data_IF_989812081830
#
_entry.id   IF_989812081830
#
_cell.length_a   1.000
_cell.length_b   1.000
_cell.length_c   1.000
_cell.angle_alpha   90.00
_cell.angle_beta   90.00
_cell.angle_gamma   90.00
#
_symmetry.space_group_name_H-M   'P 1'
#
loop_
_entity.id
_entity.type
_entity.pdbx_description
1 polymer ?
#
# COMPACT_ATOMS: atom_id res chain seq x y z
N UNK A 1 8.34 -12.50 -11.26
CA UNK A 1 7.60 -13.11 -10.25
C UNK A 1 6.66 -11.93 -9.10
N UNK A 2 6.79 -10.90 -8.83
CA UNK A 2 5.45 -9.87 -8.71
C UNK A 2 4.83 -9.29 -9.49
N UNK A 3 5.62 -8.93 -10.95
CA UNK A 3 5.18 -8.47 -12.20
C UNK A 3 3.70 -9.18 -12.52
N UNK A 4 4.22 -10.76 -12.74
CA UNK A 4 3.06 -11.72 -13.27
C UNK A 4 2.14 -11.82 -12.21
N UNK A 5 2.10 -11.63 -10.70
CA UNK A 5 0.91 -11.72 -10.01
C UNK A 5 0.04 -10.46 -9.71
N UNK A 6 0.87 -9.14 -10.05
CA UNK A 6 0.43 -8.07 -10.28
C UNK A 6 -0.69 -7.86 -11.36
N UNK A 7 -0.09 -8.24 -12.93
CA UNK A 7 -0.95 -8.26 -13.71
C UNK A 7 -2.33 -9.21 -13.78
N UNK A 8 -2.13 -10.67 -12.77
CA UNK A 8 -3.23 -11.43 -13.06
C UNK A 8 -4.24 -11.04 -12.53
N UNK A 9 -3.86 -10.07 -11.26
CA UNK A 9 -4.51 -9.01 -10.02
C UNK A 9 -5.85 -8.39 -11.00
N UNK A 10 -5.14 -6.90 -12.03
CA UNK A 10 -5.31 -6.49 -12.75
C UNK A 10 -6.56 -6.94 -13.67
N UNK A 11 -5.77 -7.72 -14.50
CA UNK A 11 -6.91 -8.91 -14.61
C UNK A 11 -8.14 -9.35 -14.46
N UNK A 12 -7.88 -9.68 -13.31
CA UNK A 12 -9.27 -10.32 -12.27
C UNK A 12 -10.12 -8.88 -11.67
N UNK A 13 -9.53 -7.47 -11.70
CA UNK A 13 -9.95 -6.62 -11.21
C UNK A 13 -11.16 -6.31 -12.67
N UNK A 14 -10.36 -5.76 -13.71
CA UNK A 14 -11.13 -6.10 -14.66
C UNK A 14 -11.76 -6.21 -15.01
N UNK A 15 -11.71 -8.03 -15.57
CA UNK A 15 -13.02 -9.01 -15.88
C UNK A 15 -14.21 -9.02 -14.67
N UNK A 16 -13.98 -8.99 -13.47
CA UNK A 16 -14.95 -7.91 -12.34
C UNK A 16 -15.76 -7.08 -12.63
N UNK A 17 -15.18 -6.16 -13.03
CA UNK A 17 -15.34 -4.72 -13.26
C UNK A 17 -16.54 -4.65 -14.11
N UNK A 18 -15.98 -5.37 -15.11
CA UNK A 18 -16.40 -5.17 -16.38
C UNK A 18 -17.75 -6.53 -15.76
N UNK A 19 -17.68 -7.39 -15.85
CA UNK A 19 -18.93 -7.61 -15.48
C UNK A 19 -20.23 -7.28 -14.88
N UNK A 20 -19.83 -6.31 -13.20
CA UNK A 20 -20.27 -5.93 -12.30
C UNK A 20 -20.96 -4.19 -13.01
N UNK A 21 -20.36 -3.87 -14.16
CA UNK A 21 -20.77 -2.93 -14.91
C UNK A 21 -22.27 -3.62 -15.54
N UNK A 22 -22.01 -4.34 -16.22
CA UNK A 22 -22.90 -5.16 -17.04
C UNK A 22 -24.07 -5.81 -16.07
N UNK A 23 -23.83 -6.11 -15.31
CA UNK A 23 -25.29 -6.41 -14.42
C UNK A 23 -25.91 -5.07 -13.87
N UNK A 24 -24.55 -3.88 -13.69
CA UNK A 24 -25.47 -2.89 -13.22
C UNK A 24 -26.20 -1.99 -14.19
N UNK A 25 -25.77 -1.96 -15.33
CA UNK A 25 -26.52 -1.78 -16.63
C UNK A 25 -27.88 -2.15 -16.96
N UNK A 26 -27.78 -3.59 -16.72
CA UNK A 26 -28.85 -4.47 -16.95
C UNK A 26 -30.13 -4.29 -15.47
N UNK A 27 -29.51 -3.79 -14.45
CA UNK A 27 -30.27 -3.56 -13.15
C UNK A 27 -31.11 -2.63 -13.71
N UNK A 28 -30.11 -1.48 -13.82
CA UNK A 28 -30.53 -0.24 -14.33
C UNK A 28 -32.01 0.41 -15.25
N UNK A 29 -31.98 -0.60 -16.32
CA UNK A 29 -33.17 -0.42 -17.22
C UNK A 29 -34.31 -0.74 -16.83
N UNK A 30 -34.25 -1.62 -16.28
CA UNK A 30 -35.33 -2.02 -15.26
C UNK A 30 -35.71 -1.52 -14.61
N UNK A 31 -34.94 -0.77 -13.62
CA UNK A 31 -35.55 -0.22 -12.69
C UNK A 31 -35.35 1.16 -13.15
N UNK A 32 -35.21 1.90 -13.99
CA UNK A 32 -35.27 2.99 -14.67
C UNK A 32 -36.91 2.80 -15.31
N UNK A 33 -37.64 1.96 -16.02
CA UNK A 33 -38.71 1.83 -16.65
C UNK A 33 -39.69 2.22 -15.66
N UNK A 34 -40.38 3.32 -16.16
CA UNK A 34 -41.67 4.31 -15.61
C UNK A 34 -42.96 3.19 -15.91
N UNK A 35 -42.81 2.49 -16.35
CA UNK A 35 -43.90 1.48 -16.91
C UNK A 35 -44.18 0.05 -15.75
N UNK A 36 -43.18 0.01 -15.23
CA UNK A 36 -43.40 -1.28 -14.19
C UNK A 36 -43.54 -0.44 -12.77
N UNK A 37 -44.76 -1.53 -11.90
CA UNK A 37 -44.39 -1.44 -10.39
C UNK A 37 -43.03 -2.04 -9.91
N UNK A 38 -42.94 -1.42 -8.70
CA UNK A 38 -42.07 -1.57 -7.99
C UNK A 38 -41.88 -3.52 -7.44
N UNK A 39 -43.08 -3.85 -7.22
CA UNK A 39 -42.93 -5.33 -7.49
C UNK A 39 -42.59 -6.26 -8.77
N UNK A 40 -43.48 -5.38 -9.47
CA UNK A 40 -43.18 -6.27 -11.21
C UNK A 40 -41.54 -5.91 -11.39
N UNK A 41 -40.26 -4.71 -10.97
CA UNK A 41 -39.41 -4.57 -11.08
C UNK A 41 -38.04 -5.87 -10.11
N UNK A 42 -38.85 -5.58 -9.15
CA UNK A 42 -38.20 -7.02 -8.01
C UNK A 42 -38.38 -8.44 -8.89
N UNK A 43 -39.35 -8.87 -9.21
CA UNK A 43 -39.54 -10.05 -10.13
C UNK A 43 -38.63 -10.15 -11.11
N UNK A 44 -38.64 -9.11 -11.77
CA UNK A 44 -37.57 -8.82 -13.54
C UNK A 44 -36.31 -8.94 -13.07
N UNK A 45 -35.98 -7.84 -11.98
CA UNK A 45 -34.23 -8.40 -11.41
C UNK A 45 -33.91 -9.77 -10.99
N UNK A 46 -34.69 -10.38 -10.34
CA UNK A 46 -35.08 -11.73 -10.07
C UNK A 46 -34.63 -13.05 -11.08
N UNK A 47 -35.48 -12.54 -11.84
CA UNK A 47 -35.28 -13.49 -13.21
C UNK A 47 -33.68 -13.01 -14.37
N UNK A 48 -33.54 -12.24 -13.58
CA UNK A 48 -32.41 -11.46 -14.86
C UNK A 48 -31.38 -12.77 -14.87
N UNK A 49 -31.33 -12.96 -16.35
CA UNK A 49 -30.05 -13.96 -16.58
C UNK A 49 -28.63 -13.57 -16.91
N UNK A 50 -28.00 -13.69 -15.93
CA UNK A 50 -26.69 -13.21 -15.84
C UNK A 50 -25.65 -14.53 -17.18
N UNK A 51 -25.05 -13.63 -17.59
CA UNK A 51 -23.89 -14.51 -18.67
C UNK A 51 -22.39 -13.63 -18.31
N UNK A 52 -21.44 -15.16 -18.10
CA UNK A 52 -20.26 -15.14 -17.98
C UNK A 52 -19.46 -14.16 -18.74
N UNK A 53 -18.50 -13.54 -18.15
CA UNK A 53 -17.99 -12.32 -19.01
C UNK A 53 -16.71 -13.24 -19.63
N UNK A 54 -16.11 -14.51 -19.52
CA UNK A 54 -15.58 -15.13 -20.95
C UNK A 54 -16.17 -16.28 -21.60
N UNK A 55 -17.42 -16.74 -21.51
CA UNK A 55 -18.02 -17.34 -22.51
C UNK A 55 -19.03 -16.93 -23.07
N UNK A 56 -20.38 -16.02 -22.28
CA UNK A 56 -21.44 -15.29 -22.23
C UNK A 56 -22.46 -16.60 -22.01
N UNK A 57 -21.66 -17.47 -21.43
CA UNK A 57 -23.05 -18.64 -21.09
C UNK A 57 -23.93 -17.75 -20.19
N UNK A 58 -25.59 -18.81 -19.85
CA UNK A 58 -26.48 -17.68 -19.23
C UNK A 58 -25.95 -19.01 -17.39
N UNK A 59 -25.91 -18.17 -16.38
CA UNK A 59 -25.45 -18.32 -15.35
C UNK A 59 -24.44 -17.23 -14.38
N UNK A 60 -23.46 -16.93 -15.10
CA UNK A 60 -22.75 -15.36 -14.87
C UNK A 60 -21.39 -16.02 -14.56
N UNK A 61 -20.46 -14.92 -13.89
CA UNK A 61 -19.14 -15.34 -13.29
C UNK A 61 -19.37 -15.55 -11.89
N UNK A 62 -18.80 -16.22 -11.16
CA UNK A 62 -19.16 -16.38 -9.99
C UNK A 62 -17.58 -15.65 -9.32
N UNK A 63 -17.45 -14.37 -8.21
CA UNK A 63 -16.37 -13.85 -7.79
C UNK A 63 -16.59 -14.22 -6.37
N UNK A 64 -15.45 -14.73 -5.87
CA UNK A 64 -15.21 -14.83 -4.39
C UNK A 64 -14.41 -14.51 -3.95
N UNK A 65 -14.32 -13.82 -2.67
CA UNK A 65 -12.91 -13.43 -1.76
C UNK A 65 -12.79 -14.18 -0.67
N UNK A 66 -12.22 -14.98 -0.14
CA UNK A 66 -11.79 -15.57 0.91
C UNK A 66 -10.68 -15.54 2.01
N UNK A 67 -10.05 -14.46 2.87
CA UNK A 67 -9.00 -14.13 3.52
C UNK A 67 -8.30 -13.44 2.27
N UNK A 68 -7.15 -13.78 2.12
CA UNK A 68 -6.01 -13.14 0.83
C UNK A 68 -6.35 -13.73 -0.49
N UNK A 69 -7.65 -14.89 -0.88
CA UNK A 69 -7.45 -15.90 -1.89
C UNK A 69 -8.67 -15.10 -2.39
N UNK A 70 -8.32 -15.24 -4.03
CA UNK A 70 -9.38 -13.96 -4.68
C UNK A 70 -9.81 -15.39 -5.89
N UNK A 71 -10.73 -15.74 -6.00
CA UNK A 71 -11.14 -16.84 -7.14
C UNK A 71 -12.43 -16.57 -8.41
N UNK A 72 -12.10 -16.39 -9.60
CA UNK A 72 -13.16 -16.46 -10.59
C UNK A 72 -13.59 -17.23 -11.11
N UNK A 73 -14.44 -17.79 -10.96
CA UNK A 73 -15.34 -19.40 -11.97
C UNK A 73 -16.73 -18.95 -13.09
N UNK A 74 -16.29 -19.58 -14.24
CA UNK A 74 -17.78 -19.88 -14.65
C UNK A 74 -18.49 -20.38 -13.91
N UNK A 75 -19.75 -19.77 -13.72
CA UNK A 75 -20.87 -20.33 -13.09
C UNK A 75 -22.03 -20.77 -14.39
N UNK A 76 -21.97 -21.45 -15.15
CA UNK A 76 -22.75 -21.62 -16.45
C UNK A 76 -24.08 -22.56 -15.53
N UNK A 77 -25.55 -22.15 -15.78
CA UNK A 77 -26.27 -22.90 -15.21
C UNK A 77 -26.49 -24.64 -15.58
N UNK A 78 -25.99 -24.97 -14.59
CA UNK A 78 -25.65 -26.65 -14.86
C UNK A 78 -27.70 -27.73 -15.30
N UNK A 79 -28.34 -26.48 -14.72
CA UNK A 79 -30.07 -26.72 -14.86
C UNK A 79 -30.54 -26.65 -16.34
N UNK A 80 -29.61 -25.80 -16.78
CA UNK A 80 -29.89 -26.00 -18.70
C UNK A 80 -29.20 -26.79 -19.56
N UNK A 81 -28.10 -27.60 -18.80
CA UNK A 81 -27.23 -27.90 -19.59
C UNK A 81 -25.87 -27.63 -20.05
N UNK A 82 -26.13 -26.13 -19.59
CA UNK A 82 -24.58 -25.61 -19.82
C UNK A 82 -23.34 -26.10 -18.81
N UNK A 83 -22.37 -26.13 -19.86
CA UNK A 83 -20.76 -26.76 -19.40
C UNK A 83 -20.09 -25.73 -18.71
N UNK A 84 -19.49 -25.11 -17.74
CA UNK A 84 -18.68 -23.98 -17.30
C UNK A 84 -17.71 -23.90 -18.54
N UNK A 85 -17.13 -22.55 -18.58
CA UNK A 85 -15.76 -22.80 -19.68
C UNK A 85 -14.63 -22.68 -18.91
N UNK A 86 -13.19 -22.71 -19.58
CA UNK A 86 -12.55 -22.81 -18.44
C UNK A 86 -11.45 -21.34 -17.56
N UNK A 87 -12.77 -20.23 -17.94
CA UNK A 87 -12.57 -19.22 -16.51
C UNK A 87 -12.29 -19.67 -15.30
N UNK A 88 -10.80 -20.10 -14.22
CA UNK A 88 -10.49 -19.98 -13.58
C UNK A 88 -9.38 -19.29 -13.24
N UNK A 89 -9.60 -18.72 -12.47
CA UNK A 89 -8.44 -17.53 -11.30
C UNK A 89 -8.67 -18.18 -9.88
N UNK A 90 -7.51 -18.27 -9.46
CA UNK A 90 -7.10 -18.90 -8.24
C UNK A 90 -6.09 -17.94 -7.53
N UNK A 91 -6.52 -16.83 -6.94
CA UNK A 91 -4.49 -15.88 -6.96
C UNK A 91 -5.51 -15.53 -5.36
N UNK A 92 -3.89 -15.76 -4.82
CA UNK A 92 -3.62 -15.53 -3.25
C UNK A 92 -2.91 -13.75 -3.41
N UNK A 93 -3.49 -13.03 -3.04
CA UNK A 93 -3.01 -12.14 -2.83
C UNK A 93 -1.99 -11.79 -2.00
N UNK A 94 -1.39 -12.47 -1.27
CA UNK A 94 -0.67 -12.68 0.10
C UNK A 94 -0.74 -11.61 0.92
N UNK A 95 -0.45 -11.35 1.91
CA UNK A 95 -0.55 -11.24 3.49
C UNK A 95 0.53 -10.30 3.74
N UNK A 96 0.18 -8.91 4.72
CA UNK A 96 0.58 -7.88 4.59
C UNK A 96 0.16 -7.58 5.63
N UNK A 97 0.80 -6.85 6.24
CA UNK A 97 0.88 -5.82 7.62
C UNK A 97 1.68 -4.73 8.04
N UNK A 98 1.03 -3.79 8.44
CA UNK A 98 1.73 -2.63 8.47
C UNK A 98 2.93 -2.53 9.40
N UNK A 99 4.09 -1.99 9.70
CA UNK A 99 5.12 -1.15 10.65
C UNK A 99 4.87 -1.03 11.87
N UNK A 100 3.55 -0.31 12.33
CA UNK A 100 2.97 -0.31 13.37
C UNK A 100 2.08 -1.42 14.16
N UNK A 101 1.38 -1.87 13.18
CA UNK A 101 0.54 -3.35 13.69
C UNK A 101 1.51 -4.37 13.91
N UNK A 102 2.81 -4.69 13.04
CA UNK A 102 3.55 -5.82 13.74
C UNK A 102 4.05 -5.57 14.84
N UNK A 103 4.45 -4.40 14.81
CA UNK A 103 5.40 -3.38 16.21
C UNK A 103 4.48 -3.81 17.51
N UNK A 104 3.20 -3.71 16.97
CA UNK A 104 2.06 -3.80 18.73
C UNK A 104 1.81 -5.11 18.99
N UNK A 105 2.31 -5.99 18.07
CA UNK A 105 1.72 -7.33 18.03
C UNK A 105 2.64 -8.18 18.97
N UNK A 106 4.17 -7.72 18.42
CA UNK A 106 5.50 -8.40 19.09
C UNK A 106 5.95 -7.45 20.04
N UNK A 107 5.07 -6.52 20.49
CA UNK A 107 5.49 -5.75 21.58
C UNK A 107 4.63 -6.92 22.74
N UNK A 108 3.16 -6.82 22.34
CA UNK A 108 2.12 -7.63 23.24
C UNK A 108 2.56 -8.50 23.59
N UNK A 109 3.23 -9.45 22.70
CA UNK A 109 3.88 -11.33 23.01
C UNK A 109 4.94 -10.90 23.93
N UNK A 110 5.78 -10.12 23.57
CA UNK A 110 6.91 -10.07 24.22
C UNK A 110 6.63 -9.62 25.91
N UNK A 111 5.50 -8.68 26.11
CA UNK A 111 4.91 -8.30 27.44
C UNK A 111 4.55 -9.42 28.03
N UNK A 112 3.31 -10.19 27.92
CA UNK A 112 2.85 -12.38 27.82
C UNK A 112 3.89 -12.80 28.33
N UNK A 113 5.11 -12.92 27.25
CA UNK A 113 6.38 -13.45 28.04
C UNK A 113 7.06 -13.08 29.22
N UNK A 114 6.83 -12.24 29.40
CA UNK A 114 7.41 -11.09 30.67
C UNK A 114 6.65 -11.69 31.62
N UNK A 115 5.17 -11.81 31.66
CA UNK A 115 4.54 -11.99 33.23
C UNK A 115 4.41 -13.04 32.74
N UNK A 116 4.68 -14.37 31.97
CA UNK A 116 4.71 -15.84 31.87
C UNK A 116 5.62 -16.34 33.43
N UNK A 117 7.40 -15.74 32.79
CA UNK A 117 8.10 -15.62 33.30
C UNK A 117 8.23 -15.16 34.95
N UNK A 118 7.65 -13.75 35.11
CA UNK A 118 7.04 -13.80 36.66
C UNK A 118 6.54 -14.42 37.33
N UNK A 119 5.39 -15.05 36.59
CA UNK A 119 4.53 -16.12 37.04
C UNK A 119 5.29 -17.77 37.44
N UNK A 120 6.41 -18.04 36.43
CA UNK A 120 6.82 -18.81 36.70
C UNK A 120 8.28 -19.08 38.15
N UNK A 121 8.39 -17.82 38.46
CA UNK A 121 9.48 -17.67 39.63
C UNK A 121 8.75 -17.37 40.46
N UNK A 122 7.18 -16.58 40.71
CA UNK A 122 6.32 -17.11 41.95
C UNK A 122 6.30 -18.54 41.77
N UNK A 123 5.63 -19.43 40.88
CA UNK A 123 5.09 -20.77 41.13
C UNK A 123 6.36 -21.37 41.71
N UNK A 124 7.77 -21.27 41.11
CA UNK A 124 8.51 -21.90 41.74
C UNK A 124 9.12 -21.14 43.76
N UNK A 125 8.72 -19.77 44.10
CA UNK A 125 9.14 -19.52 44.91
C UNK A 125 8.12 -19.59 46.48
N UNK A 126 6.50 -20.17 45.62
CA UNK A 126 6.09 -20.23 46.87
C UNK A 126 5.84 -21.97 46.21
N UNK A 127 6.57 -22.62 45.60
CA UNK A 127 6.61 -24.33 45.76
C UNK A 127 5.43 -25.18 44.95
N UNK A 128 4.76 -24.20 44.15
CA UNK A 128 3.37 -24.43 43.08
C UNK A 128 4.24 -25.86 42.14
N UNK A 129 5.78 -25.56 42.05
CA UNK A 129 6.15 -26.03 40.60
C UNK A 129 7.73 -26.38 41.39
N UNK A 130 8.47 -27.61 40.96
CA UNK A 130 9.91 -27.71 41.16
C UNK A 130 10.62 -26.87 40.54
N UNK A 131 12.39 -26.63 40.91
CA UNK A 131 12.77 -26.08 39.95
C UNK A 131 13.20 -26.89 38.69
N UNK A 132 13.34 -28.21 38.60
CA UNK A 132 13.26 -29.44 37.32
C UNK A 132 12.41 -29.39 36.39
N UNK A 133 11.35 -28.59 36.89
CA UNK A 133 9.89 -28.35 36.35
C UNK A 133 10.36 -27.31 35.30
N UNK A 134 10.55 -25.97 36.39
CA UNK A 134 10.69 -24.70 35.69
C UNK A 134 11.80 -24.07 34.77
N UNK A 135 13.12 -24.82 34.93
CA UNK A 135 14.18 -24.83 33.95
C UNK A 135 14.29 -24.75 32.40
N UNK A 136 13.40 -26.18 32.28
CA UNK A 136 12.69 -25.52 30.89
C UNK A 136 12.35 -24.69 30.49
N UNK A 137 10.91 -24.82 30.63
CA UNK A 137 9.73 -23.51 30.69
C UNK A 137 10.98 -21.91 30.53
N UNK A 138 11.83 -21.54 31.63
CA UNK A 138 12.53 -20.82 31.80
C UNK A 138 13.28 -20.84 30.36
N UNK A 139 13.65 -21.42 30.06
CA UNK A 139 14.10 -21.66 28.96
C UNK A 139 13.80 -21.36 27.60
N UNK A 140 12.63 -22.38 27.54
CA UNK A 140 11.75 -21.57 26.22
C UNK A 140 11.26 -20.21 26.29
N UNK A 141 11.05 -19.61 26.98
CA UNK A 141 10.65 -18.15 27.64
C UNK A 141 11.79 -17.21 26.76
N UNK A 142 12.92 -17.85 27.36
CA UNK A 142 13.82 -16.93 27.64
C UNK A 142 14.16 -17.14 25.97
N UNK A 143 14.15 -17.99 24.94
CA UNK A 143 14.38 -18.17 23.26
C UNK A 143 13.43 -17.55 23.13
N UNK A 144 12.10 -17.50 22.96
CA UNK A 144 11.02 -16.31 22.55
C UNK A 144 11.10 -15.20 22.87
N UNK A 145 11.46 -14.70 24.23
CA UNK A 145 12.05 -13.10 24.39
C UNK A 145 13.17 -12.55 23.57
N UNK A 146 13.73 -13.29 23.53
CA UNK A 146 14.93 -12.92 22.73
C UNK A 146 14.80 -12.74 21.14
N UNK A 147 14.16 -13.97 20.55
CA UNK A 147 13.93 -13.97 19.41
C UNK A 147 12.36 -12.48 19.04
N UNK A 148 12.14 -11.81 19.96
CA UNK A 148 10.49 -10.89 19.76
C UNK A 148 11.97 -9.64 20.13
N UNK A 149 12.86 -9.59 20.70
CA UNK A 149 13.44 -8.58 21.02
C UNK A 149 14.42 -8.34 19.80
N UNK A 150 14.96 -9.33 19.15
CA UNK A 150 15.65 -8.90 17.86
C UNK A 150 14.75 -8.44 16.81
N UNK A 151 13.53 -9.04 16.70
CA UNK A 151 12.48 -8.49 15.91
C UNK A 151 12.08 -7.41 15.99
N UNK A 152 11.62 -6.64 17.33
CA UNK A 152 11.46 -5.47 17.73
C UNK A 152 12.57 -4.37 17.36
N UNK A 153 14.00 -5.06 17.62
CA UNK A 153 14.57 -3.69 17.11
C UNK A 153 14.65 -3.80 15.65
N UNK A 154 14.55 -4.72 14.94
CA UNK A 154 14.27 -4.29 13.46
C UNK A 154 13.25 -3.86 13.05
N UNK A 155 12.51 -4.13 13.58
CA UNK A 155 11.06 -3.10 13.45
C UNK A 155 11.31 -1.47 13.25
N UNK A 156 12.07 -1.26 14.68
CA UNK A 156 12.28 0.09 15.00
C UNK A 156 12.82 0.77 14.04
N UNK A 157 14.12 0.09 13.61
CA UNK A 157 15.47 0.33 12.35
C UNK A 157 14.45 0.41 10.79
N UNK A 158 13.62 -0.02 10.91
CA UNK A 158 12.68 -0.48 9.65
C UNK A 158 11.28 1.37 9.62
N UNK A 159 11.31 1.61 10.85
CA UNK A 159 10.39 2.35 11.35
C UNK A 159 11.44 3.70 11.40
N UNK A 160 12.40 4.11 11.71
CA UNK A 160 13.37 5.32 12.04
C UNK A 160 13.89 5.27 10.35
N UNK A 161 14.19 4.34 9.39
CA UNK A 161 15.01 4.40 8.28
C UNK A 161 13.74 4.96 7.13
N UNK A 162 12.56 4.68 7.14
CA UNK A 162 11.31 4.69 6.54
C UNK A 162 10.56 5.92 6.54
N UNK A 163 9.81 6.23 7.90
CA UNK A 163 8.90 6.83 8.47
C UNK A 163 9.74 8.14 8.90
N UNK A 164 10.94 7.58 9.84
CA UNK A 164 12.00 8.70 10.13
C UNK A 164 12.62 9.68 8.86
N UNK A 165 12.62 8.84 8.22
CA UNK A 165 13.79 8.62 6.55
C UNK A 165 15.47 8.82 7.24
N UNK A 166 15.66 8.30 8.34
CA UNK A 166 17.42 8.06 8.73
C UNK A 166 18.15 8.06 7.73
N UNK A 167 17.49 6.89 6.98
CA UNK A 167 18.37 7.10 5.59
C UNK A 167 19.34 8.06 4.64
N UNK A 168 18.06 9.25 4.58
CA UNK A 168 18.79 10.31 4.00
C UNK A 168 19.09 11.36 4.58
N UNK A 169 18.89 11.56 5.87
CA UNK A 169 19.24 12.59 7.09
C UNK A 169 20.60 13.29 6.65
N UNK A 170 21.54 12.52 6.55
CA UNK A 170 22.98 12.99 6.04
C UNK A 170 22.90 13.72 4.92
N UNK A 171 22.09 13.54 3.86
CA UNK A 171 22.29 13.74 2.45
C UNK A 171 21.36 15.29 2.57
N UNK A 172 20.46 14.84 3.71
CA UNK A 172 19.23 16.39 3.45
C UNK A 172 19.90 17.86 4.05
N UNK A 173 20.96 17.05 5.21
CA UNK A 173 21.99 18.04 6.00
C UNK A 173 22.79 18.63 5.11
N UNK A 174 23.45 18.09 4.40
CA UNK A 174 24.76 18.51 3.70
C UNK A 174 23.78 19.49 2.81
N UNK A 175 23.11 19.07 1.80
CA UNK A 175 22.07 20.01 0.95
C UNK A 175 21.69 20.98 1.19
N UNK A 176 20.64 20.78 2.73
CA UNK A 176 20.72 22.40 3.43
C UNK A 176 21.85 23.43 3.62
N UNK A 177 23.14 22.48 4.14
CA UNK A 177 23.84 23.57 3.75
C UNK A 177 24.13 24.28 2.64
N UNK A 178 24.60 23.38 2.17
CA UNK A 178 24.97 23.69 0.17
C UNK A 178 23.53 24.97 -0.07
N UNK A 179 22.49 24.86 0.13
CA UNK A 179 21.28 25.63 -0.13
C UNK A 179 21.13 26.65 0.37
N UNK A 180 21.46 26.85 1.99
CA UNK A 180 21.87 27.51 2.57
C UNK A 180 22.98 28.81 2.05
N UNK A 181 24.24 28.41 1.43
CA UNK A 181 25.73 29.13 0.97
C UNK A 181 24.99 29.58 -0.09
N UNK A 182 24.26 28.98 -1.17
CA UNK A 182 24.07 29.48 -2.51
C UNK A 182 23.06 30.27 -2.65
N UNK A 183 22.20 30.36 -1.55
CA UNK A 183 21.13 31.58 -1.52
C UNK A 183 21.91 32.83 -0.76
N UNK A 184 22.60 32.64 0.09
CA UNK A 184 24.04 33.50 0.36
C UNK A 184 24.52 34.26 -1.00
N UNK A 185 25.31 33.43 -1.53
CA UNK A 185 26.13 34.03 -2.94
C UNK A 185 25.18 35.44 -3.55
N UNK A 186 23.81 34.45 -3.52
CA UNK A 186 23.08 34.72 -4.68
C UNK A 186 22.46 35.80 -4.07
N UNK A 187 22.12 36.37 -2.25
CA UNK A 187 21.66 37.71 -2.09
C UNK A 187 22.82 38.55 -2.32
N UNK A 188 24.07 38.14 -2.27
CA UNK A 188 25.55 38.53 -2.64
C UNK A 188 25.60 39.60 -3.68
N UNK A 189 25.32 39.20 -4.44
CA UNK A 189 25.32 39.18 -6.02
C UNK A 189 23.79 39.91 -6.19
N UNK A 190 22.98 40.07 -5.95
CA UNK A 190 21.88 40.95 -6.19
C UNK A 190 21.92 42.36 -5.19
N UNK A 191 22.49 42.44 -4.17
CA UNK A 191 23.01 43.60 -3.26
C UNK A 191 24.22 44.40 -4.17
N UNK A 192 25.43 43.61 -4.55
CA UNK A 192 26.09 44.27 -5.53
C UNK A 192 25.70 45.17 -6.74
N UNK A 193 24.69 44.13 -7.40
CA UNK A 193 23.87 45.09 -8.59
C UNK A 193 22.82 46.03 -8.20
N UNK A 194 22.72 46.06 -6.95
CA UNK A 194 21.64 47.17 -6.69
C UNK A 194 22.84 48.62 -6.11
N UNK A 195 24.35 48.69 -6.02
CA UNK A 195 24.77 49.35 -5.35
C UNK A 195 25.68 49.91 -6.94
N UNK A 196 26.25 48.68 -7.96
CA UNK A 196 26.71 49.27 -8.68
C UNK A 196 25.90 49.34 -10.50
N UNK A 197 24.75 49.01 -10.52
CA UNK A 197 24.20 48.53 -11.30
C UNK A 197 24.78 48.15 -13.20
N UNK A 198 25.73 47.07 -12.26
CA UNK A 198 26.36 46.17 -12.82
C UNK A 198 25.47 45.25 -13.78
N UNK A 199 25.10 44.94 -15.09
CA UNK A 199 24.13 43.50 -15.19
C UNK A 199 24.99 42.07 -15.30
N UNK A 200 26.36 41.67 -14.71
CA UNK A 200 27.22 40.77 -14.63
C UNK A 200 26.58 40.16 -13.55
N UNK A 201 26.42 41.07 -12.98
CA UNK A 201 25.89 40.17 -11.33
C UNK A 201 24.12 39.47 -11.32
N UNK A 202 23.52 40.10 -12.23
CA UNK A 202 22.63 39.48 -12.55
C UNK A 202 22.56 38.10 -13.38
N UNK A 203 23.64 38.50 -14.55
CA UNK A 203 23.95 37.06 -14.88
C UNK A 203 24.20 35.59 -14.23
N UNK A 204 24.95 36.40 -13.22
CA UNK A 204 25.76 35.45 -11.99
C UNK A 204 24.57 34.37 -11.55
N UNK A 205 23.59 35.53 -10.98
CA UNK A 205 22.49 35.21 -9.96
C UNK A 205 21.99 34.23 -10.73
N UNK A 206 21.28 34.15 -12.37
CA UNK A 206 21.06 33.58 -12.65
C UNK A 206 21.50 32.26 -12.99
N UNK A 207 22.62 32.51 -13.11
CA UNK A 207 23.65 31.11 -13.54
C UNK A 207 23.73 29.99 -12.15
N UNK A 208 23.73 31.14 -11.02
CA UNK A 208 23.78 29.89 -9.76
C UNK A 208 22.63 29.67 -9.18
N UNK A 209 21.70 30.49 -9.81
CA UNK A 209 20.00 29.97 -9.96
C UNK A 209 19.63 28.52 -10.20
N UNK A 210 20.17 28.70 -11.53
CA UNK A 210 19.60 27.57 -12.26
C UNK A 210 20.69 26.41 -12.26
N UNK A 211 22.28 26.49 -12.64
CA UNK A 211 23.13 25.31 -12.26
C UNK A 211 23.51 24.68 -10.49
N UNK A 212 23.19 25.88 -9.18
CA UNK A 212 23.60 25.34 -8.00
C UNK A 212 21.87 24.83 -7.55
N UNK A 213 21.33 26.57 -7.21
CA UNK A 213 20.45 26.11 -6.28
C UNK A 213 19.15 25.57 -7.01
N UNK A 214 18.75 25.57 -7.85
CA UNK A 214 17.28 24.97 -8.95
C UNK A 214 17.93 23.14 -8.37
N UNK A 215 19.08 22.36 -8.94
CA UNK A 215 19.27 20.71 -8.96
C UNK A 215 19.35 20.96 -7.51
N UNK A 216 20.33 21.59 -6.22
CA UNK A 216 20.12 21.14 -5.08
C UNK A 216 18.73 21.10 -3.96
N UNK A 217 17.92 21.92 -4.59
CA UNK A 217 16.22 21.95 -4.26
C UNK A 217 15.59 20.55 -5.03
N UNK A 218 16.11 20.14 -6.43
CA UNK A 218 15.35 19.30 -6.59
C UNK A 218 15.96 18.30 -6.01
N UNK A 219 17.02 17.99 -5.83
CA UNK A 219 17.91 16.66 -5.28
C UNK A 219 17.33 16.48 -3.24
N UNK A 220 17.41 17.82 -3.03
CA UNK A 220 16.62 17.57 -1.62
C UNK A 220 15.04 17.18 -1.13
N UNK A 221 14.40 17.39 -2.12
CA UNK A 221 12.87 16.42 -2.33
C UNK A 221 12.87 15.27 -3.02
N UNK A 222 13.83 14.87 -3.68
CA UNK A 222 13.63 13.77 -4.04
C UNK A 222 14.19 12.73 -2.91
N UNK A 223 15.11 13.22 -1.79
CA UNK A 223 15.75 12.68 -0.71
C UNK A 223 14.67 12.48 0.53
N UNK A 224 13.50 13.30 0.22
CA UNK A 224 12.48 14.33 1.77
C UNK A 224 11.39 13.40 1.06
N UNK A 225 10.94 12.97 0.14
CA UNK A 225 9.80 12.49 0.00
C UNK A 225 9.69 11.19 -1.61
N UNK A 226 9.32 10.45 -1.40
CA UNK A 226 8.79 9.12 -1.94
C UNK A 226 7.95 9.43 -3.11
N UNK A 227 6.96 10.06 -2.83
CA UNK A 227 6.23 10.91 -4.04
C UNK A 227 5.83 12.29 -3.52
N UNK A 228 6.30 12.99 -4.91
CA UNK A 228 6.71 14.47 -4.84
C UNK A 228 5.85 14.72 -5.96
N UNK A 229 4.55 14.75 -6.20
CA UNK A 229 3.97 15.63 -7.78
C UNK A 229 2.64 16.08 -7.62
N UNK A 230 1.94 16.91 -8.94
CA UNK A 230 0.80 17.67 -8.67
C UNK A 230 -0.27 16.87 -9.22
N UNK A 231 -1.04 17.04 -8.20
CA UNK A 231 -1.96 16.35 -9.11
C UNK A 231 -3.81 17.08 -9.02
N UNK A 232 -4.49 16.76 -10.64
CA UNK A 232 -5.39 17.66 -10.79
C UNK A 232 -6.63 17.56 -10.27
N UNK A 233 -7.55 18.35 -9.90
CA UNK A 233 -8.65 18.00 -8.90
C UNK A 233 -9.43 17.00 -9.62
N UNK A 234 -9.72 16.95 -10.98
CA UNK A 234 -10.37 16.19 -11.97
C UNK A 234 -9.63 14.92 -12.27
N UNK A 235 -8.12 14.77 -11.65
CA UNK A 235 -7.30 13.39 -12.35
C UNK A 235 -7.33 13.25 -13.60
N UNK A 236 -7.60 14.51 -14.31
CA UNK A 236 -6.88 14.27 -15.65
C UNK A 236 -5.39 15.19 -15.50
N UNK A 237 -4.67 14.29 -16.67
CA UNK A 237 -3.37 14.45 -17.28
C UNK A 237 -3.23 14.68 -18.22
N UNK A 238 -2.53 16.14 -19.28
CA UNK A 238 -2.87 17.17 -18.62
C UNK A 238 -3.67 18.21 -17.50
N UNK A 239 -3.67 18.82 -16.46
CA UNK A 239 -4.48 19.46 -15.59
C UNK A 239 -5.44 20.69 -16.98
N UNK A 240 -6.54 20.20 -16.60
CA UNK A 240 -7.84 20.83 -17.53
C UNK A 240 -7.84 22.45 -16.95
N UNK A 241 -7.91 22.12 -15.26
CA UNK A 241 -8.41 22.86 -13.80
C UNK A 241 -7.45 23.78 -13.31
N UNK A 242 -7.88 24.88 -13.22
CA UNK A 242 -7.10 25.88 -12.72
C UNK A 242 -6.37 25.69 -11.24
N UNK A 243 -7.53 24.48 -10.70
CA UNK A 243 -6.60 24.01 -9.28
C UNK A 243 -5.93 23.02 -8.94
N UNK A 244 -4.99 22.96 -8.90
CA UNK A 244 -3.80 22.22 -8.57
C UNK A 244 -3.77 21.75 -7.14
N UNK A 245 -3.67 20.30 -6.80
CA UNK A 245 -2.62 20.06 -5.28
C UNK A 245 -1.44 19.39 -5.67
N UNK A 246 -0.39 20.07 -4.73
CA UNK A 246 0.78 19.46 -4.66
C UNK A 246 0.21 17.81 -3.10
N UNK A 247 1.02 17.07 -3.81
CA UNK A 247 1.27 15.81 -2.90
C UNK A 247 2.76 15.73 -2.70
N UNK A 248 2.88 15.67 -1.19
CA UNK A 248 4.13 14.94 -0.66
C UNK A 248 4.16 14.44 0.24
N UNK A 249 4.83 12.71 0.30
CA UNK A 249 4.44 11.92 0.62
C UNK A 249 5.79 11.42 1.61
N UNK A 250 6.25 11.78 2.38
CA UNK A 250 7.75 11.44 2.83
C UNK A 250 7.84 9.89 2.66
N UNK A 251 6.99 8.71 2.97
CA UNK A 251 6.86 7.18 2.32
C UNK A 251 5.61 7.34 1.70
N UNK A 252 5.65 5.68 1.25
CA UNK A 252 4.43 5.21 0.61
C UNK A 252 4.10 4.43 1.35
N UNK A 253 2.66 3.81 1.20
CA UNK A 253 2.18 2.99 2.40
C UNK A 253 2.70 1.41 2.14
N UNK A 254 3.21 0.93 0.20
CA UNK A 254 4.06 -0.21 0.26
C UNK A 254 5.00 -0.11 0.64
N UNK A 255 5.88 1.20 0.86
CA UNK A 255 7.18 0.88 2.26
C UNK A 255 7.05 0.70 3.33
N UNK A 256 5.53 0.57 4.08
CA UNK A 256 5.66 0.46 5.50
C UNK A 256 5.03 -1.15 5.76
N UNK A 257 4.68 -1.87 4.42
CA UNK A 257 4.02 -3.05 4.52
C UNK A 257 5.04 -4.15 4.97
N UNK A 258 5.03 -5.14 5.62
CA UNK A 258 5.73 -6.14 5.88
C UNK A 258 5.16 -7.55 5.18
N UNK A 259 5.48 -8.32 4.58
CA UNK A 259 5.25 -9.07 3.60
C UNK A 259 4.96 -10.83 5.04
N UNK A 260 3.53 -10.98 5.63
CA UNK A 260 3.39 -11.94 6.45
C UNK A 260 3.65 -13.40 5.48
N UNK A 261 2.67 -13.76 4.56
CA UNK A 261 3.07 -14.67 3.10
C UNK A 261 3.24 -13.54 2.02
N UNK A 262 3.88 -14.21 0.64
CA UNK A 262 3.92 -14.29 -0.44
C UNK A 262 2.90 -13.80 -1.00
N UNK A 263 2.22 -13.29 -2.33
CA UNK A 263 1.57 -13.35 -3.36
C UNK A 263 1.95 -14.27 -4.39
N UNK A 264 0.67 -14.87 -4.78
CA UNK A 264 1.09 -16.20 -5.78
C UNK A 264 -0.16 -16.29 -6.85
N UNK A 265 0.05 -16.77 -7.65
CA UNK A 265 -1.05 -17.60 -8.96
C UNK A 265 -1.32 -18.70 -8.26
N UNK A 266 -1.89 -19.14 -7.72
CA UNK A 266 -2.17 -20.56 -7.59
C UNK A 266 -3.17 -21.90 -8.51
N UNK A 267 -4.11 -20.29 -9.49
CA UNK A 267 -4.37 -21.63 -11.09
C UNK A 267 -4.79 -20.14 -11.38
N UNK A 268 -4.40 -19.83 -12.77
CA UNK A 268 -5.01 -18.73 -14.17
C UNK A 268 -5.08 -19.45 -14.87
N UNK A 269 -6.75 -19.60 -15.76
CA UNK A 269 -6.97 -19.69 -17.28
C UNK A 269 -8.11 -18.90 -17.28
N UNK A 270 -7.81 -18.15 -18.66
CA UNK A 270 -8.75 -17.37 -19.18
C UNK A 270 -10.09 -17.90 -19.85
#
# INVERSE_FOLDING_TARGET
>A
MEDTVTEALNSYYKLKHTYDTNVLKLKRSILQDKSLSKTLMKQKVSELKLKCVSCNQIGGTLFLQHGTKLIAKCNADQRLGLKPCNLNYDIDRGDYEIIPQVYTNYKTDMDLIRTNIVRLKLDVLFGYIEETQAIPLFQTYKEEYNTLDVSLKQMNELFDRIIRNTRNHTNIANLSTKIYSTKQTIRDLLQQYQATDDSQFIRDTIHHYIHDLNPQVKQMREYTYEKNAIECVDGTDPCNDITKYLIQEPYSYVQTEIEMSPSAIIQMVE
#
